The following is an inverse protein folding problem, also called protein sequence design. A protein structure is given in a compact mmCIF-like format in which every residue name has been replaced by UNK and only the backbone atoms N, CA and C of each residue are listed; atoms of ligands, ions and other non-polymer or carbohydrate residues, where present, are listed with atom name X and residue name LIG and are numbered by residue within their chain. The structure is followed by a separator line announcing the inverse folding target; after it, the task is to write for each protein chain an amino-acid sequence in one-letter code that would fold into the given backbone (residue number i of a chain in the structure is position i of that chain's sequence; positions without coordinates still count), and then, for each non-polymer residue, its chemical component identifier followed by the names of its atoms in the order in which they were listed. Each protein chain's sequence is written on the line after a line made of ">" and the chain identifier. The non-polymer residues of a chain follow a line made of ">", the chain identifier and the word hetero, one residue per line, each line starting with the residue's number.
data_IF_722822947632
#
_entry.id   IF_722822947632
#
_cell.length_a   1.000
_cell.length_b   1.000
_cell.length_c   1.000
_cell.angle_alpha   90.00
_cell.angle_beta   90.00
_cell.angle_gamma   90.00
#
_symmetry.space_group_name_H-M   'P 1'
#
loop_
_entity.id
_entity.type
_entity.pdbx_description
1 polymer ?
#
# COMPACT_ATOMS: atom_id res chain seq x y z
N UNK A 1 -35.50 2.89 -28.95
CA UNK A 1 -34.10 2.90 -29.50
C UNK A 1 -33.01 3.25 -27.99
N UNK A 2 -33.30 2.44 -27.51
CA UNK A 2 -31.80 2.10 -26.33
C UNK A 2 -31.06 0.65 -26.33
N UNK A 3 -29.63 0.65 -27.04
CA UNK A 3 -29.01 -1.10 -27.20
C UNK A 3 -29.10 -0.80 -25.53
N UNK A 4 -28.72 -2.02 -25.14
CA UNK A 4 -28.14 -2.16 -23.97
C UNK A 4 -27.10 -3.68 -24.53
N UNK A 5 -26.30 -3.28 -24.96
CA UNK A 5 -24.91 -4.07 -25.20
C UNK A 5 -24.71 -5.24 -24.48
N UNK A 6 -25.06 -6.40 -23.68
CA UNK A 6 -24.93 -7.02 -22.90
C UNK A 6 -23.27 -8.02 -23.90
N UNK A 7 -22.43 -6.94 -23.45
CA UNK A 7 -21.20 -7.71 -23.50
C UNK A 7 -20.95 -8.99 -22.52
N UNK A 8 -21.15 -9.78 -22.59
CA UNK A 8 -21.08 -11.05 -21.58
C UNK A 8 -19.61 -10.88 -21.42
N UNK A 9 -18.47 -11.13 -20.85
CA UNK A 9 -17.34 -11.67 -20.57
C UNK A 9 -17.19 -12.87 -20.20
N UNK A 10 -17.33 -13.36 -21.42
CA UNK A 10 -16.99 -15.00 -21.88
C UNK A 10 -15.69 -15.09 -21.59
N UNK A 11 -14.92 -15.19 -21.25
CA UNK A 11 -13.14 -15.57 -21.15
C UNK A 11 -12.47 -15.10 -20.19
N UNK A 12 -12.77 -15.00 -18.81
CA UNK A 12 -11.60 -14.99 -18.00
C UNK A 12 -11.90 -15.74 -16.97
N UNK A 13 -12.30 -16.93 -16.94
CA UNK A 13 -12.13 -18.34 -16.09
C UNK A 13 -10.75 -19.23 -16.30
N UNK A 14 -10.32 -19.39 -15.46
CA UNK A 14 -8.79 -19.96 -15.42
C UNK A 14 -7.28 -19.83 -15.98
N UNK A 15 -7.07 -18.43 -15.68
CA UNK A 15 -5.32 -18.16 -15.77
C UNK A 15 -4.54 -18.34 -14.35
N UNK A 16 -5.16 -18.82 -13.21
CA UNK A 16 -4.94 -18.90 -12.21
C UNK A 16 -4.21 -20.49 -11.06
N UNK A 17 -3.56 -21.10 -12.06
CA UNK A 17 -3.62 -22.44 -11.53
C UNK A 17 -2.07 -23.09 -12.38
N UNK A 18 -1.01 -22.43 -13.12
CA UNK A 18 0.06 -23.51 -13.91
C UNK A 18 0.96 -22.62 -13.58
N UNK A 19 2.11 -23.74 -13.15
CA UNK A 19 3.29 -22.97 -12.47
C UNK A 19 3.85 -22.15 -13.42
N UNK A 20 4.64 -21.10 -12.81
CA UNK A 20 5.33 -20.01 -13.32
C UNK A 20 6.28 -21.25 -14.21
N UNK A 21 6.44 -20.07 -15.97
CA UNK A 21 6.88 -20.51 -16.83
C UNK A 21 8.37 -20.25 -16.98
N UNK A 22 9.80 -21.21 -16.89
CA UNK A 22 10.63 -20.54 -16.53
C UNK A 22 10.97 -20.27 -18.43
N UNK A 23 11.20 -18.65 -18.67
CA UNK A 23 11.12 -18.47 -19.58
C UNK A 23 12.47 -18.45 -20.51
N UNK A 24 13.56 -18.45 -19.58
CA UNK A 24 14.97 -18.72 -20.27
C UNK A 24 15.47 -20.25 -20.37
N UNK A 25 14.65 -20.92 -19.78
CA UNK A 25 14.68 -22.83 -20.25
C UNK A 25 13.56 -22.68 -21.51
N UNK A 26 12.73 -22.02 -21.77
CA UNK A 26 11.93 -22.32 -22.64
C UNK A 26 12.44 -21.64 -24.22
N UNK A 27 13.22 -20.55 -23.87
CA UNK A 27 13.81 -20.15 -24.96
C UNK A 27 15.25 -20.94 -24.99
N UNK A 28 16.03 -21.13 -24.11
CA UNK A 28 16.91 -22.69 -24.54
C UNK A 28 16.11 -23.80 -25.50
N UNK A 29 15.40 -24.31 -25.31
CA UNK A 29 14.25 -25.36 -26.06
C UNK A 29 14.13 -25.11 -27.48
N UNK A 30 13.59 -23.61 -27.27
CA UNK A 30 13.52 -23.55 -29.18
C UNK A 30 14.39 -22.74 -29.98
N UNK A 31 15.93 -22.47 -29.04
CA UNK A 31 17.21 -22.41 -30.08
C UNK A 31 17.43 -23.95 -30.34
N UNK A 32 17.36 -24.83 -29.40
CA UNK A 32 17.72 -26.03 -30.02
C UNK A 32 17.03 -26.84 -30.78
N UNK A 33 15.53 -26.68 -31.04
CA UNK A 33 14.86 -27.01 -31.78
C UNK A 33 14.78 -26.17 -33.13
N UNK A 34 15.61 -25.04 -33.02
CA UNK A 34 15.98 -23.86 -34.17
C UNK A 34 16.85 -24.36 -34.72
N UNK A 35 18.43 -25.02 -34.03
CA UNK A 35 19.18 -25.65 -34.64
C UNK A 35 19.03 -26.92 -35.23
N UNK A 36 18.41 -27.93 -34.74
CA UNK A 36 17.90 -29.28 -35.14
C UNK A 36 17.30 -29.29 -36.61
N UNK A 37 15.89 -27.74 -36.62
CA UNK A 37 15.36 -27.39 -37.71
C UNK A 37 16.67 -26.85 -39.19
N UNK A 38 18.01 -26.00 -38.69
CA UNK A 38 18.08 -25.87 -39.20
C UNK A 38 19.48 -26.76 -40.01
N UNK A 39 19.66 -27.87 -39.62
CA UNK A 39 20.92 -28.50 -40.00
C UNK A 39 20.20 -29.95 -40.57
N UNK A 40 18.74 -29.65 -40.75
CA UNK A 40 17.80 -30.66 -41.72
C UNK A 40 17.99 -29.75 -43.21
N UNK A 41 19.19 -30.98 -44.15
CA UNK A 41 19.46 -30.53 -45.37
C UNK A 41 17.59 -31.11 -46.27
N UNK A 42 17.03 -31.53 -45.15
CA UNK A 42 15.62 -31.87 -46.09
C UNK A 42 14.69 -30.71 -46.45
N UNK A 43 15.19 -29.93 -45.57
CA UNK A 43 13.94 -28.84 -45.65
C UNK A 43 13.90 -27.83 -46.20
N UNK A 44 13.07 -26.83 -46.67
CA UNK A 44 13.14 -25.66 -48.07
C UNK A 44 13.15 -24.50 -47.08
N UNK A 45 13.57 -23.75 -47.57
CA UNK A 45 13.92 -22.40 -47.52
C UNK A 45 12.13 -21.89 -47.02
N UNK A 46 11.45 -21.79 -47.68
CA UNK A 46 9.92 -21.67 -47.22
C UNK A 46 9.51 -22.02 -45.55
N UNK A 47 9.39 -23.44 -45.83
CA UNK A 47 9.42 -24.25 -44.26
C UNK A 47 9.59 -23.73 -43.18
N UNK A 48 11.29 -23.73 -43.54
CA UNK A 48 12.50 -22.88 -42.61
C UNK A 48 11.64 -21.83 -42.22
N UNK A 49 11.32 -20.42 -42.57
CA UNK A 49 10.97 -19.21 -42.10
C UNK A 49 9.76 -19.52 -41.65
N UNK A 50 8.51 -20.37 -41.93
CA UNK A 50 7.19 -20.70 -41.11
C UNK A 50 7.81 -21.15 -39.76
N UNK A 51 8.35 -22.16 -39.29
CA UNK A 51 8.93 -22.54 -38.57
C UNK A 51 9.10 -21.61 -37.40
N UNK A 52 10.53 -20.91 -38.14
CA UNK A 52 11.12 -19.92 -37.03
C UNK A 52 10.14 -18.57 -36.78
N UNK A 53 8.88 -18.42 -37.84
CA UNK A 53 7.89 -17.63 -37.21
C UNK A 53 6.95 -18.16 -36.06
N UNK A 54 6.58 -19.41 -36.16
CA UNK A 54 6.03 -20.17 -35.58
C UNK A 54 6.72 -20.20 -33.71
N UNK A 55 7.74 -20.64 -33.79
CA UNK A 55 8.38 -20.50 -32.76
C UNK A 55 8.30 -19.14 -32.01
N UNK A 56 8.75 -18.23 -32.63
CA UNK A 56 8.75 -16.63 -31.94
C UNK A 56 7.81 -16.50 -31.60
N UNK A 57 6.53 -16.62 -32.80
CA UNK A 57 4.84 -16.48 -32.08
C UNK A 57 4.74 -17.10 -30.83
N UNK A 58 5.02 -18.35 -30.26
CA UNK A 58 5.03 -18.96 -29.51
C UNK A 58 5.53 -18.53 -28.44
N UNK A 59 6.94 -17.95 -28.19
CA UNK A 59 7.64 -17.39 -27.10
C UNK A 59 7.00 -15.65 -26.78
N UNK A 60 6.17 -15.17 -27.54
CA UNK A 60 5.78 -14.12 -27.32
C UNK A 60 4.63 -14.26 -26.48
N UNK A 61 3.76 -15.51 -26.97
CA UNK A 61 2.25 -15.97 -26.51
C UNK A 61 2.88 -16.19 -24.44
N UNK A 62 4.09 -16.93 -24.75
CA UNK A 62 4.22 -17.17 -23.16
C UNK A 62 4.84 -15.45 -22.46
N UNK A 63 5.33 -14.89 -22.85
CA UNK A 63 6.14 -14.05 -22.71
C UNK A 63 4.33 -13.44 -21.97
N UNK A 64 3.87 -12.88 -23.05
CA UNK A 64 2.74 -11.85 -23.02
C UNK A 64 1.56 -12.81 -21.62
N UNK A 65 1.56 -14.02 -21.76
CA UNK A 65 1.28 -14.52 -20.21
C UNK A 65 2.05 -14.27 -19.30
N UNK A 66 2.92 -14.48 -18.92
CA UNK A 66 3.86 -14.29 -17.66
C UNK A 66 4.11 -12.96 -17.22
N UNK A 67 3.73 -11.85 -18.30
CA UNK A 67 3.79 -10.28 -18.57
C UNK A 67 2.19 -10.16 -17.16
N UNK A 68 1.46 -10.70 -17.91
CA UNK A 68 -0.51 -10.51 -17.26
C UNK A 68 -0.22 -11.16 -16.03
N UNK A 69 0.40 -12.42 -15.55
CA UNK A 69 0.53 -12.68 -14.38
C UNK A 69 1.46 -12.18 -13.21
N UNK A 70 2.75 -11.48 -13.63
CA UNK A 70 3.37 -10.53 -12.71
C UNK A 70 2.44 -9.34 -12.77
N UNK A 71 1.51 -8.58 -13.47
CA UNK A 71 0.89 -7.33 -13.39
C UNK A 71 0.09 -7.88 -12.16
N UNK A 72 -0.58 -8.76 -12.40
CA UNK A 72 -1.88 -9.07 -11.58
C UNK A 72 -1.32 -9.61 -9.94
N UNK A 73 -0.21 -10.01 -9.91
CA UNK A 73 0.68 -10.47 -8.67
C UNK A 73 0.77 -8.97 -7.60
N UNK A 74 1.49 -8.20 -8.85
CA UNK A 74 1.41 -6.75 -8.19
C UNK A 74 0.16 -6.10 -7.24
N UNK A 75 -0.89 -6.25 -8.34
CA UNK A 75 -2.22 -5.51 -7.82
C UNK A 75 -2.72 -6.28 -6.96
N UNK A 76 -2.39 -7.80 -6.57
CA UNK A 76 -2.49 -8.85 -5.13
C UNK A 76 -1.92 -7.88 -4.37
N UNK A 77 -0.60 -8.02 -4.38
CA UNK A 77 0.22 -7.47 -3.29
C UNK A 77 0.01 -5.88 -3.04
N UNK A 78 -0.26 -4.63 -4.08
CA UNK A 78 -1.18 -3.56 -3.51
C UNK A 78 -2.52 -3.95 -2.54
N UNK A 79 -2.94 -4.56 -3.16
CA UNK A 79 -4.09 -4.93 -2.40
C UNK A 79 -4.15 -4.96 -1.14
N UNK A 80 -3.77 -6.16 -0.46
CA UNK A 80 -2.96 -6.58 0.65
C UNK A 80 -2.30 -5.93 1.38
N UNK A 81 -1.46 -4.78 0.98
CA UNK A 81 -0.25 -3.94 1.63
C UNK A 81 -1.87 -2.61 1.92
N UNK A 82 -2.50 -2.43 1.18
CA UNK A 82 -3.58 -1.42 1.23
C UNK A 82 -4.36 -1.84 2.98
N UNK A 83 -4.65 -2.81 2.41
CA UNK A 83 -5.98 -3.66 3.53
C UNK A 83 -5.27 -4.06 4.49
N UNK A 84 -3.95 -4.15 5.16
CA UNK A 84 -3.39 -4.25 6.10
C UNK A 84 -3.26 -2.74 6.51
N UNK A 85 -2.55 -1.71 6.11
CA UNK A 85 -2.60 -0.45 6.49
C UNK A 85 -3.97 0.02 7.13
N UNK A 86 -5.07 -0.18 6.14
CA UNK A 86 -6.34 0.42 6.46
C UNK A 86 -7.03 -0.48 7.93
N UNK A 87 -6.45 -1.75 8.14
CA UNK A 87 -6.98 -2.75 9.70
C UNK A 87 -5.82 -2.11 10.26
N UNK A 88 -4.53 -2.18 10.79
CA UNK A 88 -3.59 -1.06 11.61
C UNK A 88 -4.43 0.28 11.97
N UNK A 89 -4.78 0.79 10.87
CA UNK A 89 -5.38 2.59 11.14
C UNK A 89 -6.60 2.17 11.97
N UNK A 90 -7.43 1.34 11.53
CA UNK A 90 -9.02 0.69 12.32
C UNK A 90 -8.81 0.58 13.39
N UNK A 91 -7.98 -0.50 13.59
CA UNK A 91 -7.35 -1.18 14.88
C UNK A 91 -6.85 -0.03 16.24
N UNK A 92 -6.05 0.82 15.62
CA UNK A 92 -5.43 2.03 16.81
C UNK A 92 -6.08 3.35 16.50
N UNK A 93 -7.68 3.37 15.64
CA UNK A 93 -8.40 4.53 15.86
C UNK A 93 -9.43 3.62 16.73
N UNK A 94 -9.78 2.85 17.04
CA UNK A 94 -10.32 2.24 18.03
C UNK A 94 -9.72 2.15 19.80
N UNK A 95 -8.77 1.58 20.10
CA UNK A 95 -7.94 2.06 21.12
C UNK A 95 -7.75 3.95 21.27
N UNK A 96 -7.37 4.51 20.78
CA UNK A 96 -7.14 6.21 20.88
C UNK A 96 -9.00 6.66 21.02
N UNK A 97 -9.69 5.80 20.86
CA UNK A 97 -11.21 6.31 21.11
C UNK A 97 -11.81 5.96 22.41
N UNK A 98 -11.36 4.92 22.72
CA UNK A 98 -11.60 4.37 23.92
C UNK A 98 -10.69 5.31 24.93
N UNK A 99 -8.88 5.23 24.66
CA UNK A 99 -8.46 5.87 25.62
C UNK A 99 -8.94 7.59 25.82
N UNK A 100 -9.18 8.38 24.56
CA UNK A 100 -10.09 9.62 25.06
C UNK A 100 -11.34 9.50 25.75
N UNK A 101 -11.98 8.60 25.86
CA UNK A 101 -13.54 8.36 27.02
C UNK A 101 -12.82 8.17 28.24
N UNK A 102 -11.95 7.75 28.49
CA UNK A 102 -11.16 6.49 29.71
C UNK A 102 -10.64 8.35 30.28
N UNK A 103 -10.24 9.06 29.47
CA UNK A 103 -9.40 10.31 30.22
C UNK A 103 -10.33 11.52 30.08
N UNK A 104 -11.81 11.16 29.77
CA UNK A 104 -12.53 12.58 29.94
C UNK A 104 -13.34 11.96 30.85
N UNK A 105 -13.48 10.48 31.46
CA UNK A 105 -14.20 10.12 32.36
C UNK A 105 -13.28 10.09 33.92
N UNK A 106 -12.23 10.03 33.40
CA UNK A 106 -10.97 10.59 34.54
C UNK A 106 -11.27 12.05 35.44
N UNK A 107 -11.00 13.02 33.93
CA UNK A 107 -11.08 14.35 34.38
C UNK A 107 -12.62 14.78 34.84
N UNK A 108 -13.72 14.09 34.58
CA UNK A 108 -14.61 14.02 35.28
C UNK A 108 -15.08 13.94 36.62
N UNK A 109 -14.46 12.67 37.10
CA UNK A 109 -14.70 12.24 38.17
C UNK A 109 -13.45 13.28 39.05
N UNK A 110 -12.50 13.54 38.49
CA UNK A 110 -11.66 14.93 39.42
C UNK A 110 -11.92 15.54 39.66
N UNK A 111 -12.98 16.40 38.36
CA UNK A 111 -13.56 17.37 38.75
C UNK A 111 -14.81 17.51 39.82
N UNK A 112 -15.59 16.24 39.57
CA UNK A 112 -16.33 16.36 40.67
C UNK A 112 -16.16 15.87 42.17
N UNK A 113 -15.12 15.41 42.55
CA UNK A 113 -14.09 15.05 43.75
C UNK A 113 -13.74 16.44 44.08
N UNK A 114 -13.04 17.29 43.29
CA UNK A 114 -12.69 19.00 43.47
C UNK A 114 -14.30 19.62 44.07
N UNK A 115 -15.23 19.38 43.41
CA UNK A 115 -16.18 20.34 43.91
C UNK A 115 -17.08 19.81 45.39
N UNK A 116 -16.80 18.27 45.78
CA UNK A 116 -16.83 17.60 46.95
C UNK A 116 -16.22 18.02 48.07
N UNK A 117 -15.04 18.05 47.64
CA UNK A 117 -13.65 18.90 48.50
C UNK A 117 -13.28 19.84 48.40
N UNK A 118 -14.23 21.22 47.94
CA UNK A 118 -13.50 22.22 47.80
C UNK A 118 -12.36 22.32 48.63
N UNK A 119 -11.01 22.39 48.32
CA UNK A 119 -9.89 22.82 49.18
C UNK A 119 -10.20 24.08 50.08
N UNK A 120 -10.16 24.22 51.39
CA UNK A 120 -10.47 25.69 52.02
C UNK A 120 -9.45 26.16 51.40
N UNK A 121 -9.69 27.18 50.36
CA UNK A 121 -8.61 28.03 50.09
C UNK A 121 -8.14 29.13 51.19
N UNK A 122 -7.45 28.24 51.93
CA UNK A 122 -6.34 28.88 52.55
C UNK A 122 -5.76 29.76 52.44
N UNK A 123 -6.35 31.08 51.66
CA UNK A 123 -5.49 32.20 51.57
C UNK A 123 -4.09 32.34 51.69
N UNK A 124 -3.19 32.50 51.25
CA UNK A 124 -1.64 32.80 51.32
C UNK A 124 -1.32 34.28 50.76
N UNK A 125 -1.67 34.80 51.43
CA UNK A 125 -1.50 36.52 51.39
C UNK A 125 0.12 36.61 50.75
N UNK A 126 0.05 36.71 49.53
CA UNK A 126 1.33 36.98 48.83
C UNK A 126 1.54 38.11 49.34
N UNK A 127 2.79 38.60 50.75
CA UNK A 127 3.21 39.38 51.02
C UNK A 127 4.48 39.78 50.17
N UNK A 128 4.83 40.70 49.35
CA UNK A 128 6.18 41.24 48.85
C UNK A 128 6.66 41.87 49.65
N UNK A 129 7.89 41.98 50.29
CA UNK A 129 8.78 42.70 49.45
C UNK A 129 10.44 42.23 49.25
N UNK A 130 11.07 42.49 48.29
CA UNK A 130 11.74 44.01 47.91
C UNK A 130 12.49 43.31 47.03
N UNK A 131 12.91 44.20 46.13
CA UNK A 131 13.48 44.37 44.62
C UNK A 131 15.06 43.64 44.73
N UNK A 132 15.48 42.71 43.95
CA UNK A 132 16.81 42.73 43.57
C UNK A 132 16.93 42.00 42.02
N UNK A 133 16.93 42.70 40.67
CA UNK A 133 17.96 42.08 39.51
C UNK A 133 18.18 41.42 38.96
N UNK A 134 17.55 41.91 37.55
CA UNK A 134 18.13 41.21 36.30
C UNK A 134 17.46 39.78 35.46
N UNK A 135 16.71 40.87 34.64
CA UNK A 135 16.72 40.41 33.17
C UNK A 135 16.56 39.44 32.69
N UNK A 136 15.50 39.30 31.62
CA UNK A 136 15.18 38.14 31.39
C UNK A 136 13.87 38.13 30.01
N UNK A 137 13.79 38.78 28.98
CA UNK A 137 13.12 38.53 27.66
C UNK A 137 11.56 38.08 28.02
N UNK A 138 11.07 38.26 28.12
CA UNK A 138 9.38 37.89 27.70
C UNK A 138 9.59 37.12 26.01
N UNK A 139 9.52 35.82 25.93
CA UNK A 139 9.26 35.18 24.97
C UNK A 139 7.97 34.48 24.92
N UNK A 140 7.25 35.96 24.22
CA UNK A 140 6.28 35.10 23.19
C UNK A 140 5.75 33.57 22.85
N UNK A 141 4.67 33.28 23.25
CA UNK A 141 3.63 32.22 22.61
C UNK A 141 4.43 32.00 21.55
N UNK A 142 4.74 31.01 20.89
CA UNK A 142 5.68 30.46 19.76
C UNK A 142 4.20 29.30 19.28
N UNK A 143 3.50 30.00 18.48
CA UNK A 143 2.51 29.09 17.35
C UNK A 143 3.05 27.77 16.68
N UNK A 144 2.64 27.11 16.89
CA UNK A 144 3.44 25.49 15.98
C UNK A 144 3.44 25.97 14.61
N UNK A 145 4.48 25.69 14.04
CA UNK A 145 4.68 25.73 12.39
C UNK A 145 3.74 25.15 11.75
N UNK A 146 2.90 25.89 10.74
CA UNK A 146 1.60 25.41 9.84
C UNK A 146 2.35 24.66 9.09
N UNK A 147 2.15 23.67 8.93
CA UNK A 147 3.13 22.42 7.73
C UNK A 147 1.84 22.74 6.75
N UNK A 148 2.43 23.12 5.86
CA UNK A 148 2.29 23.81 4.31
C UNK A 148 3.65 22.90 3.47
N UNK A 149 3.13 21.51 3.32
CA UNK A 149 3.95 20.94 1.65
C UNK A 149 2.87 19.58 1.53
N UNK A 150 3.01 19.41 0.10
CA UNK A 150 2.10 18.15 -0.68
C UNK A 150 3.34 17.05 -0.55
N UNK A 151 2.89 16.16 0.35
CA UNK A 151 3.07 14.60 0.24
C UNK A 151 1.73 14.36 1.01
#
# INVERSE_FOLDING_TARGET
>A
KRGRGGHTCSGSRLCMNRKPIDLKLAMGDMIEKLKEKCANSKITRSELKVFIQREFDYMKKLVHEEEKKALHFVDLKEAVASAHVTEVLAELNVHMTKLMVEMAEITEQLNSFNQLNPEEDDGDEVTAPDSAAAGGSTARFQSPPRGNGPW
#
